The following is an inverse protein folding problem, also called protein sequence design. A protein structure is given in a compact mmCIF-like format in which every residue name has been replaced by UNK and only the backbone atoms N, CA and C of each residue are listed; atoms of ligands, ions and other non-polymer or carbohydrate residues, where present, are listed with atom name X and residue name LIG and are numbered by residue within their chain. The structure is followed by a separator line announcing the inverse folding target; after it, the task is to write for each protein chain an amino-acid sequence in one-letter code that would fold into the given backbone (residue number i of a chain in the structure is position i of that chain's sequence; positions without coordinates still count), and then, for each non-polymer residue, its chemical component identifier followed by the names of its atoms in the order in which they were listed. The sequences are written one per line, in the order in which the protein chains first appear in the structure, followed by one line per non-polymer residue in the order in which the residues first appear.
data_IF_784092244733
#
_entry.id   IF_784092244733
#
_cell.length_a   1.000
_cell.length_b   1.000
_cell.length_c   1.000
_cell.angle_alpha   90.00
_cell.angle_beta   90.00
_cell.angle_gamma   90.00
#
_symmetry.space_group_name_H-M   'P 1'
#
loop_
_entity.id
_entity.type
_entity.pdbx_description
1 polymer ?
#
# COMPACT_ATOMS: atom_id res chain seq x y z
N UNK A 1 -12.79 4.41 4.84
CA UNK A 1 -12.71 5.33 3.33
C UNK A 1 -11.27 5.06 3.28
N UNK A 2 -10.19 5.35 1.48
CA UNK A 2 -9.65 5.33 1.30
C UNK A 2 -8.70 6.63 0.44
N UNK A 3 -7.74 7.48 0.90
CA UNK A 3 -7.07 8.12 0.13
C UNK A 3 -5.78 7.84 -0.67
N UNK A 4 -5.55 8.50 -1.90
CA UNK A 4 -4.93 8.73 -2.61
C UNK A 4 -4.12 9.30 -2.99
N UNK A 5 -2.76 9.51 -2.62
CA UNK A 5 -2.06 10.52 -3.10
C UNK A 5 -0.70 10.27 -3.78
N UNK A 6 -0.43 11.37 -4.61
CA UNK A 6 0.90 10.65 -5.79
C UNK A 6 1.52 12.10 -5.97
N UNK A 7 2.78 12.03 -6.19
CA UNK A 7 3.73 13.22 -6.77
C UNK A 7 3.76 12.71 -8.05
N UNK A 8 3.66 13.85 -9.02
CA UNK A 8 3.64 13.67 -10.52
C UNK A 8 5.22 13.53 -10.82
N UNK A 9 6.12 14.24 -9.86
CA UNK A 9 7.59 13.82 -10.07
C UNK A 9 8.26 12.72 -9.82
N UNK A 10 7.43 12.17 -9.02
CA UNK A 10 8.45 10.54 -8.03
C UNK A 10 7.33 9.20 -8.85
N UNK A 11 7.91 8.24 -8.55
CA UNK A 11 6.82 6.99 -9.01
C UNK A 11 6.57 6.53 -7.32
N UNK A 12 6.17 7.52 -6.66
CA UNK A 12 5.97 7.18 -5.28
C UNK A 12 4.62 7.05 -5.03
N UNK A 13 3.85 6.68 -4.39
CA UNK A 13 2.27 6.81 -4.47
C UNK A 13 2.10 6.78 -2.90
N UNK A 14 0.99 7.08 -1.96
CA UNK A 14 0.83 6.76 -0.62
C UNK A 14 -1.01 6.45 -0.89
N UNK A 15 -1.25 5.74 0.00
CA UNK A 15 -2.84 5.29 0.67
C UNK A 15 -2.62 5.19 1.82
N UNK A 16 -3.31 6.15 2.08
CA UNK A 16 -3.98 5.96 3.45
C UNK A 16 -5.33 5.73 3.71
N UNK A 17 -5.50 4.67 4.35
CA UNK A 17 -6.51 3.82 4.90
C UNK A 17 -7.56 4.20 6.02
N UNK A 18 -8.84 4.46 6.53
CA UNK A 18 -9.13 4.56 7.96
C UNK A 18 -10.62 4.15 7.96
N UNK A 19 -10.91 3.37 8.96
CA UNK A 19 -12.92 3.12 8.83
C UNK A 19 -12.93 2.28 8.45
N UNK A 20 -14.44 1.79 7.58
CA UNK A 20 -15.09 1.07 6.71
C UNK A 20 -14.46 2.02 5.42
N UNK A 21 -14.40 0.42 4.44
CA UNK A 21 -14.02 0.38 3.36
C UNK A 21 -15.16 0.15 2.23
N UNK A 22 -15.14 1.09 1.09
CA UNK A 22 -16.25 0.21 0.17
C UNK A 22 -15.86 -0.38 -0.73
N UNK A 23 -16.19 -0.98 -2.00
CA UNK A 23 -15.67 -1.71 -3.19
C UNK A 23 -15.91 -0.08 -4.01
N UNK A 24 -16.48 1.12 -3.59
CA UNK A 24 -15.96 2.07 -4.54
C UNK A 24 -15.10 2.87 -4.24
N UNK A 25 -14.73 2.94 -3.05
CA UNK A 25 -13.19 3.51 -2.61
C UNK A 25 -12.06 2.55 -3.61
N UNK A 26 -12.24 1.05 -3.23
CA UNK A 26 -11.14 0.33 -3.56
C UNK A 26 -11.19 0.51 -5.33
N UNK A 27 -12.04 0.22 -6.19
CA UNK A 27 -12.07 0.44 -7.72
C UNK A 27 -11.31 2.06 -7.89
N UNK A 28 -11.64 2.67 -7.14
CA UNK A 28 -11.22 4.45 -7.38
C UNK A 28 -9.52 4.28 -7.50
N UNK A 29 -9.20 3.75 -6.19
CA UNK A 29 -7.56 3.53 -5.96
C UNK A 29 -7.11 2.42 -6.90
N UNK A 30 -7.66 1.66 -7.32
CA UNK A 30 -6.80 0.62 -8.10
C UNK A 30 -7.02 1.18 -9.71
N UNK A 31 -7.80 2.49 -10.56
CA UNK A 31 -7.47 3.14 -11.50
C UNK A 31 -6.83 4.20 -10.99
N UNK A 32 -6.45 4.50 -10.33
CA UNK A 32 -5.27 5.69 -9.76
C UNK A 32 -3.87 4.85 -9.98
N UNK A 33 -3.85 4.00 -9.71
CA UNK A 33 -2.71 2.88 -9.38
C UNK A 33 -2.22 2.52 -10.88
N UNK A 34 -3.37 2.10 -11.45
CA UNK A 34 -3.28 1.90 -12.88
C UNK A 34 -2.90 2.95 -13.73
N UNK A 35 -3.19 4.06 -13.41
CA UNK A 35 -3.13 5.46 -14.09
C UNK A 35 -1.62 5.51 -14.03
N UNK A 36 -1.01 5.63 -12.97
CA UNK A 36 0.66 6.14 -12.39
C UNK A 36 1.34 5.16 -12.98
N UNK A 37 0.88 3.79 -12.87
CA UNK A 37 1.56 2.55 -13.12
C UNK A 37 2.30 2.43 -14.99
N UNK A 38 0.98 3.13 -16.03
CA UNK A 38 0.98 3.46 -17.06
C UNK A 38 1.86 4.24 -17.41
N UNK A 39 2.20 5.29 -16.52
CA UNK A 39 3.04 6.31 -16.61
C UNK A 39 4.42 6.42 -16.05
N UNK A 40 4.56 5.48 -15.06
CA UNK A 40 5.91 5.49 -14.59
C UNK A 40 6.80 4.01 -15.10
N UNK A 41 5.74 3.10 -15.09
CA UNK A 41 6.27 1.21 -15.88
C UNK A 41 6.16 0.88 -14.50
N UNK A 42 6.87 1.28 -13.41
CA UNK A 42 6.82 0.54 -12.10
C UNK A 42 6.71 2.00 -10.53
N UNK A 43 5.74 1.19 -9.36
CA UNK A 43 5.61 2.21 -8.68
C UNK A 43 6.72 1.91 -7.46
N UNK A 44 6.50 2.49 -6.40
CA UNK A 44 7.01 2.38 -4.92
C UNK A 44 5.62 2.83 -3.92
N UNK A 45 5.31 2.22 -3.16
CA UNK A 45 3.99 1.85 -2.59
C UNK A 45 3.79 2.65 -1.14
N UNK A 46 3.39 3.54 -0.26
CA UNK A 46 3.24 3.35 1.23
C UNK A 46 1.97 3.44 1.07
N UNK A 47 1.35 2.32 2.00
CA UNK A 47 0.12 2.11 2.86
C UNK A 47 -0.08 2.40 4.46
N UNK A 48 -0.31 3.38 4.31
CA UNK A 48 -0.82 3.73 5.91
C UNK A 48 -2.16 3.32 6.26
N UNK A 49 -2.13 3.07 6.91
CA UNK A 49 -3.85 2.04 8.11
C UNK A 49 -3.42 2.48 9.20
N UNK A 50 -4.44 3.09 9.25
CA UNK A 50 -4.89 3.77 10.87
C UNK A 50 -5.85 2.71 11.63
N UNK A 51 -7.34 2.43 11.38
CA UNK A 51 -8.16 1.59 11.55
C UNK A 51 -8.72 0.97 10.63
N UNK A 52 -9.12 -0.54 10.24
CA UNK A 52 -9.78 -0.33 9.29
C UNK A 52 -11.26 -1.30 10.17
N UNK A 53 -12.39 -0.82 9.68
CA UNK A 53 -13.52 -1.43 10.97
C UNK A 53 -14.23 -2.66 9.93
N UNK A 54 -14.61 -3.70 10.80
CA UNK A 54 -15.58 -5.17 10.07
C UNK A 54 -14.50 -6.03 8.91
N UNK A 55 -14.70 -7.26 8.93
CA UNK A 55 -13.79 -8.09 8.45
C UNK A 55 -13.89 -8.08 7.04
N UNK A 56 -15.06 -7.33 6.45
CA UNK A 56 -15.06 -7.25 5.01
C UNK A 56 -14.16 -6.30 4.54
N UNK A 57 -14.43 -5.24 5.03
CA UNK A 57 -12.74 -4.29 4.94
C UNK A 57 -11.35 -5.19 4.66
N UNK A 58 -11.23 -5.79 5.81
CA UNK A 58 -10.08 -6.40 6.30
C UNK A 58 -9.87 -7.26 5.30
N UNK A 59 -10.52 -8.45 4.50
CA UNK A 59 -10.98 -9.26 3.35
C UNK A 59 -10.54 -8.49 2.24
N UNK A 60 -11.48 -7.46 1.85
CA UNK A 60 -10.85 -6.52 0.74
C UNK A 60 -9.40 -6.22 0.87
N UNK A 61 -9.23 -5.30 1.74
CA UNK A 61 -7.40 -5.58 1.92
C UNK A 61 -6.85 -6.63 1.45
N UNK A 62 -6.98 -7.71 1.51
CA UNK A 62 -5.95 -8.89 1.71
C UNK A 62 -5.95 -8.83 0.15
N UNK A 63 -7.19 -9.20 -0.18
CA UNK A 63 -8.24 -9.89 -1.56
C UNK A 63 -6.99 -9.01 -2.76
N UNK A 64 -6.81 -7.75 -2.36
CA UNK A 64 -6.11 -6.59 -3.37
C UNK A 64 -4.85 -6.33 -3.21
N UNK A 65 -4.08 -6.71 -2.07
CA UNK A 65 -2.84 -7.16 -1.62
C UNK A 65 -2.12 -8.47 -2.79
N UNK A 66 -3.14 -9.30 -2.61
CA UNK A 66 -2.59 -10.70 -3.09
C UNK A 66 -2.84 -10.12 -4.75
N UNK A 67 -3.79 -9.54 -5.20
CA UNK A 67 -4.06 -9.37 -6.42
C UNK A 67 -2.78 -8.43 -7.47
N UNK A 68 -2.16 -7.37 -6.55
CA UNK A 68 -0.93 -6.84 -6.46
C UNK A 68 0.23 -8.25 -6.43
N UNK A 69 0.12 -9.02 -5.61
CA UNK A 69 1.37 -9.97 -5.91
C UNK A 69 1.79 -10.41 -6.97
N UNK A 70 0.47 -10.74 -7.63
CA UNK A 70 0.81 -11.70 -9.26
C UNK A 70 1.26 -10.38 -10.20
N UNK A 71 1.39 -8.99 -9.82
CA UNK A 71 1.91 -8.18 -10.67
C UNK A 71 3.04 -7.65 -10.02
N UNK A 72 4.65 -7.56 -11.28
CA UNK A 72 5.45 -7.20 -11.12
C UNK A 72 5.51 -5.34 -11.05
N UNK A 73 4.82 -4.69 -10.48
CA UNK A 73 4.34 -3.77 -10.78
C UNK A 73 5.16 -2.53 -9.83
N UNK A 74 4.85 -3.24 -8.89
CA UNK A 74 5.80 -2.81 -7.44
C UNK A 74 7.25 -2.94 -7.13
N UNK A 75 8.18 -2.17 -6.96
CA UNK A 75 9.56 -2.31 -6.39
C UNK A 75 9.62 -2.14 -5.19
N UNK A 76 8.90 -1.63 -4.52
CA UNK A 76 8.83 -1.46 -2.73
C UNK A 76 7.47 -1.04 -2.21
N UNK A 77 6.96 -1.81 -1.18
CA UNK A 77 5.79 -1.52 -0.29
C UNK A 77 6.74 -1.10 1.25
N UNK A 78 5.95 0.03 1.55
CA UNK A 78 6.11 0.40 3.01
C UNK A 78 4.76 0.39 3.42
N UNK A 79 4.56 -0.53 5.16
CA UNK A 79 3.33 -0.86 5.04
C UNK A 79 3.46 0.23 6.44
N UNK A 80 2.08 1.36 6.92
CA UNK A 80 2.62 1.26 8.18
C UNK A 80 1.60 1.47 8.83
N UNK A 81 1.87 0.64 10.03
CA UNK A 81 0.48 0.05 10.61
C UNK A 81 0.28 0.45 12.10
N UNK A 82 -0.71 0.25 12.99
CA UNK A 82 -0.39 0.38 14.57
C UNK A 82 -0.51 -1.16 14.67
N UNK A 83 -1.79 -2.22 14.10
CA UNK A 83 -2.07 -3.53 14.49
C UNK A 83 -0.73 -4.36 14.04
N UNK A 84 -0.29 -5.13 14.90
CA UNK A 84 0.80 -6.12 14.71
C UNK A 84 0.61 -6.89 13.72
N UNK A 85 -0.76 -7.76 13.83
CA UNK A 85 -0.66 -8.68 12.99
C UNK A 85 -1.04 -8.17 11.29
N UNK A 86 -1.17 -6.78 11.22
CA UNK A 86 -1.12 -6.34 10.05
C UNK A 86 0.51 -6.62 9.49
N UNK A 87 1.02 -5.63 10.16
CA UNK A 87 2.69 -5.58 10.23
C UNK A 87 3.06 -6.79 9.39
N UNK A 88 2.63 -7.91 10.45
CA UNK A 88 3.49 -9.57 9.95
C UNK A 88 3.19 -10.04 9.23
N UNK A 89 1.61 -9.88 8.95
CA UNK A 89 1.08 -9.91 7.60
C UNK A 89 1.77 -9.65 6.50
N UNK A 90 1.79 -8.38 6.38
CA UNK A 90 2.41 -7.91 4.99
C UNK A 90 3.79 -8.02 4.47
N UNK A 91 4.52 -8.23 5.91
CA UNK A 91 6.10 -8.55 5.35
C UNK A 91 5.81 -10.05 5.61
N UNK A 92 5.13 -11.02 5.54
CA UNK A 92 4.97 -12.68 4.78
C UNK A 92 4.08 -12.40 3.61
N UNK A 93 3.84 -11.57 2.68
CA UNK A 93 3.06 -11.12 2.04
C UNK A 93 4.54 -10.82 1.04
N UNK A 94 5.48 -9.68 1.41
CA UNK A 94 6.62 -9.14 0.33
C UNK A 94 7.58 -10.46 0.45
N UNK A 95 7.81 -11.80 1.09
CA UNK A 95 7.92 -12.64 0.44
C UNK A 95 7.78 -13.57 -0.62
N UNK A 96 6.24 -13.20 -1.23
CA UNK A 96 6.17 -13.96 -2.09
C UNK A 96 6.15 -12.67 -3.38
N UNK A 97 5.96 -11.53 -3.43
CA UNK A 97 5.81 -10.31 -3.93
C UNK A 97 7.48 -10.37 -4.60
N UNK A 98 7.39 -9.96 -5.66
CA UNK A 98 8.86 -9.61 -6.58
C UNK A 98 9.36 -8.01 -6.04
N UNK A 99 8.69 -7.41 -5.01
CA UNK A 99 8.80 -6.25 -4.30
C UNK A 99 9.32 -6.39 -3.08
N UNK A 100 10.32 -4.89 -2.59
CA UNK A 100 10.75 -5.21 -1.24
C UNK A 100 9.54 -4.47 -0.51
N UNK A 101 9.26 -5.76 0.88
CA UNK A 101 8.66 -5.16 2.17
C UNK A 101 8.48 -4.85 3.04
N UNK A 102 8.08 -3.54 3.93
CA UNK A 102 8.89 -3.30 5.06
C UNK A 102 7.70 -2.96 5.57
N UNK A 103 7.46 -3.47 6.98
CA UNK A 103 6.48 -2.43 7.85
C UNK A 103 6.90 -1.91 9.11
N UNK A 104 6.31 -1.36 9.05
CA UNK A 104 5.95 0.25 10.11
C UNK A 104 5.35 0.60 11.10
N UNK A 105 5.63 0.98 12.25
CA UNK A 105 4.54 1.34 13.28
C UNK A 105 4.29 3.06 12.94
N UNK A 106 3.05 2.90 13.19
CA UNK A 106 2.69 4.23 12.74
C UNK A 106 2.97 5.68 13.50
N UNK A 107 3.90 5.75 14.46
CA UNK A 107 4.85 6.29 14.69
C UNK A 107 5.98 6.72 13.98
N UNK A 108 6.28 5.73 13.02
CA UNK A 108 7.21 5.57 12.33
C UNK A 108 7.10 6.15 10.41
N UNK A 109 5.65 6.70 10.67
CA UNK A 109 5.29 6.88 9.14
C UNK A 109 6.49 7.89 8.10
N UNK A 110 7.32 8.76 9.07
CA UNK A 110 8.30 9.64 8.50
C UNK A 110 9.36 8.75 7.76
N UNK A 111 10.19 7.80 8.69
CA UNK A 111 10.69 6.37 8.21
C UNK A 111 10.70 5.65 7.40
N UNK A 112 9.39 5.35 7.27
CA UNK A 112 8.52 4.88 6.17
C UNK A 112 8.78 5.38 4.79
N UNK A 113 8.20 6.95 5.03
CA UNK A 113 8.41 8.16 3.45
C UNK A 113 10.06 7.67 3.21
N UNK A 114 10.53 7.75 4.06
CA UNK A 114 11.84 7.81 3.76
C UNK A 114 13.10 6.94 3.10
N UNK A 115 12.51 5.76 3.71
CA UNK A 115 12.83 4.44 3.29
C UNK A 115 12.67 4.44 1.39
N UNK A 116 11.32 4.69 1.54
CA UNK A 116 10.55 4.73 -0.06
C UNK A 116 11.58 5.93 -0.91
N UNK A 117 12.20 7.13 -0.54
CA UNK A 117 12.69 7.51 -1.17
C UNK A 117 13.91 7.67 -1.17
N UNK A 118 14.88 6.65 -0.54
CA UNK A 118 16.37 5.84 -0.91
C UNK A 118 15.89 4.76 -1.46
N UNK A 119 14.75 4.50 -1.96
CA UNK A 119 15.03 2.76 -3.12
C UNK A 119 15.28 3.13 -4.45
N UNK A 120 15.34 2.24 -4.70
CA UNK A 120 16.24 2.43 -5.99
C UNK A 120 15.23 1.68 -7.30
#
# INVERSE_FOLDING_TARGET
MITYRNDPNTNIVEISIEGKISEADFDQVVSQIKADLAKHGKLRILEEIDHVEGMDSIALWKDVRFGFADVNDFTHAAVVADAKWMRTFSEAVGSVLSAEVKAFERSHLEDARAWLATAE
#
